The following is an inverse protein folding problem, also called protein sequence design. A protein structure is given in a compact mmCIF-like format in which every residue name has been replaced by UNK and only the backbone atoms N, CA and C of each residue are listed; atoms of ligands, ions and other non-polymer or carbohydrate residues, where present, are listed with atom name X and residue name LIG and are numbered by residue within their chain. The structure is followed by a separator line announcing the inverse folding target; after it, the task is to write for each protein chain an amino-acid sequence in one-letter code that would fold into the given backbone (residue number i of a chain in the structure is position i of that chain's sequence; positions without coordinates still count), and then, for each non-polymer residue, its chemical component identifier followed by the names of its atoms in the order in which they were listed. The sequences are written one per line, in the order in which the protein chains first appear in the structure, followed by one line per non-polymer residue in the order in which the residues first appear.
data_IF_850750239372
#
_entry.id   IF_850750239372
#
_cell.length_a   1.000
_cell.length_b   1.000
_cell.length_c   1.000
_cell.angle_alpha   90.00
_cell.angle_beta   90.00
_cell.angle_gamma   90.00
#
_symmetry.space_group_name_H-M   'P 1'
#
loop_
_entity.id
_entity.type
_entity.pdbx_description
1 polymer ?
#
# COMPACT_ATOMS: atom_id res chain seq x y z
N UNK A 1 6.25 3.20 -8.01
CA UNK A 1 4.82 4.65 -8.01
C UNK A 1 3.60 3.67 -6.69
N UNK A 2 3.67 4.79 -6.25
CA UNK A 2 2.17 4.60 -4.65
C UNK A 2 0.70 4.39 -5.78
N UNK A 3 0.43 3.23 -5.80
CA UNK A 3 -0.96 3.23 -6.15
C UNK A 3 -2.26 2.82 -5.26
N UNK A 4 -2.44 4.01 -4.55
CA UNK A 4 -3.36 4.19 -3.31
C UNK A 4 -4.03 5.03 -3.39
N UNK A 5 -5.47 4.72 -3.15
CA UNK A 5 -6.41 5.83 -3.50
C UNK A 5 -6.28 6.99 -3.03
N UNK A 6 -6.11 6.84 -1.09
CA UNK A 6 -6.09 7.55 -0.30
C UNK A 6 -5.15 7.46 0.47
N UNK A 7 -4.46 7.93 1.92
CA UNK A 7 -3.57 7.70 2.75
C UNK A 7 -4.09 7.19 4.39
N UNK A 8 -5.29 8.18 4.02
CA UNK A 8 -6.35 7.97 6.13
C UNK A 8 -5.98 6.61 6.51
N UNK A 9 -5.52 6.76 8.03
CA UNK A 9 -5.94 5.56 8.51
C UNK A 9 -6.80 5.68 9.59
N UNK A 10 -7.06 6.91 10.44
CA UNK A 10 -7.97 6.92 11.41
C UNK A 10 -8.78 8.48 10.88
N UNK A 11 -9.96 8.63 10.33
CA UNK A 11 -10.57 9.50 10.19
C UNK A 11 -11.64 9.98 11.55
N UNK A 12 -11.38 10.38 12.62
CA UNK A 12 -12.54 10.64 13.67
C UNK A 12 -11.96 12.35 14.14
N UNK A 13 -13.41 13.12 14.68
CA UNK A 13 -13.42 14.32 15.08
C UNK A 13 -12.60 13.86 16.67
N UNK A 14 -11.67 14.51 16.50
CA UNK A 14 -10.84 15.08 17.71
C UNK A 14 -9.70 13.83 17.27
N UNK A 15 -9.33 12.63 16.55
CA UNK A 15 -8.08 12.33 15.85
C UNK A 15 -8.27 11.93 14.20
N UNK A 16 -7.41 12.41 13.54
CA UNK A 16 -6.73 12.29 12.43
C UNK A 16 -5.64 12.00 12.34
N UNK A 17 -5.41 10.43 11.65
CA UNK A 17 -4.01 9.95 11.57
C UNK A 17 -4.01 9.79 10.23
N UNK A 18 -2.63 10.14 9.34
CA UNK A 18 -2.74 9.86 7.86
C UNK A 18 -1.37 9.31 7.76
N UNK A 19 -0.92 8.86 6.41
CA UNK A 19 0.33 8.50 5.65
C UNK A 19 0.71 9.84 5.21
N UNK A 20 1.54 10.69 5.22
CA UNK A 20 2.16 11.34 4.30
C UNK A 20 3.15 10.81 3.63
N UNK A 21 2.89 11.13 2.34
CA UNK A 21 3.83 10.63 1.22
C UNK A 21 5.64 11.31 1.45
N UNK A 22 6.30 10.65 1.35
CA UNK A 22 8.18 10.77 1.10
C UNK A 22 8.55 10.57 0.06
N UNK A 23 9.01 11.04 -0.76
CA UNK A 23 10.09 10.73 -1.74
C UNK A 23 11.19 10.92 -1.77
N UNK A 24 12.12 9.66 -1.27
CA UNK A 24 13.25 9.58 -1.10
C UNK A 24 13.80 9.41 -2.36
N UNK A 25 15.21 10.56 -3.06
CA UNK A 25 15.84 10.70 -3.95
C UNK A 25 17.04 10.01 -4.16
N UNK A 26 17.44 9.44 -2.64
CA UNK A 26 18.66 8.47 -2.78
C UNK A 26 18.60 7.34 -2.92
N UNK A 27 17.52 6.94 -2.39
CA UNK A 27 17.27 5.68 -2.30
C UNK A 27 16.15 5.41 -3.52
N UNK A 28 15.50 5.54 -4.10
CA UNK A 28 15.14 5.93 -5.15
C UNK A 28 13.46 5.61 -5.20
N UNK A 29 12.97 5.36 -3.32
CA UNK A 29 11.98 4.64 -2.70
C UNK A 29 11.22 5.49 -2.04
N UNK A 30 9.86 5.47 -2.02
CA UNK A 30 8.94 6.57 -1.27
C UNK A 30 8.66 6.01 -0.10
N UNK A 31 8.83 6.59 0.83
CA UNK A 31 8.64 6.61 2.55
C UNK A 31 7.34 7.05 2.51
N UNK A 32 6.97 6.33 4.01
CA UNK A 32 5.46 6.55 4.32
C UNK A 32 5.97 7.00 5.54
N UNK A 33 5.31 8.39 6.39
CA UNK A 33 5.37 8.94 7.90
C UNK A 33 3.82 9.06 8.26
N UNK A 34 3.59 8.39 9.05
CA UNK A 34 2.65 8.51 10.37
C UNK A 34 2.34 9.92 10.70
N UNK A 35 1.56 10.57 10.39
CA UNK A 35 0.90 11.96 10.98
C UNK A 35 -0.83 12.21 11.56
N UNK A 36 -0.34 12.36 13.10
CA UNK A 36 -1.45 12.40 13.81
C UNK A 36 -1.54 13.82 14.23
N UNK A 37 -2.68 14.40 13.79
CA UNK A 37 -3.43 15.36 14.41
C UNK A 37 -5.02 15.60 15.17
N UNK A 38 -5.13 16.68 15.47
CA UNK A 38 -6.51 16.91 16.23
C UNK A 38 -7.92 17.29 15.49
N UNK A 39 -7.42 18.14 14.15
CA UNK A 39 -8.35 18.84 13.06
C UNK A 39 -7.76 18.23 11.84
N UNK A 40 -8.32 17.87 10.80
CA UNK A 40 -8.17 17.63 9.08
C UNK A 40 -7.11 18.67 8.40
N UNK A 41 -7.29 19.52 8.95
CA UNK A 41 -6.50 20.75 8.29
C UNK A 41 -5.04 20.89 9.45
N UNK A 42 -4.80 20.34 10.12
CA UNK A 42 -3.20 20.61 11.06
C UNK A 42 -2.71 19.53 10.57
N UNK A 43 -3.27 18.30 9.63
CA UNK A 43 -1.84 17.46 8.95
C UNK A 43 -1.05 17.98 8.04
N UNK A 44 -1.61 19.22 7.34
CA UNK A 44 -0.92 19.91 6.61
C UNK A 44 -0.71 19.15 4.95
N UNK A 45 -1.81 18.54 4.83
CA UNK A 45 -1.19 17.86 3.70
C UNK A 45 -3.03 17.03 3.45
N UNK A 46 -3.31 16.96 1.81
CA UNK A 46 -4.68 15.80 1.63
C UNK A 46 -4.72 14.81 1.17
N UNK A 47 -4.80 13.87 2.18
CA UNK A 47 -5.37 12.10 2.45
C UNK A 47 -5.74 11.49 1.67
N UNK A 48 -6.51 12.42 0.86
CA UNK A 48 -8.12 11.78 -0.09
C UNK A 48 -7.14 12.03 -1.51
N UNK A 49 -6.30 12.55 -1.74
CA UNK A 49 -5.96 13.10 -3.40
C UNK A 49 -5.14 12.18 -3.79
N UNK A 50 -5.29 10.92 -3.70
CA UNK A 50 -4.26 10.42 -4.32
C UNK A 50 -4.26 9.89 -5.79
N UNK A 51 -4.69 8.21 -5.89
CA UNK A 51 -5.09 7.81 -7.17
C UNK A 51 -6.24 7.40 -7.43
N UNK A 52 -6.92 8.23 -8.69
CA UNK A 52 -8.44 8.32 -8.96
C UNK A 52 -8.73 7.63 -10.34
N UNK A 53 -9.57 6.81 -10.88
CA UNK A 53 -9.81 6.21 -12.01
C UNK A 53 -9.03 5.31 -12.18
N UNK A 54 -7.77 5.18 -11.84
CA UNK A 54 -6.66 3.78 -11.83
C UNK A 54 -5.60 4.87 -12.29
N UNK A 55 -5.58 6.10 -12.86
CA UNK A 55 -4.56 7.25 -13.03
C UNK A 55 -3.52 7.31 -11.56
N UNK A 56 -2.18 7.29 -11.38
CA UNK A 56 -1.18 7.61 -10.25
C UNK A 56 -0.71 8.51 -10.65
N UNK A 57 -0.32 9.15 -9.50
CA UNK A 57 0.42 10.74 -9.28
C UNK A 57 1.91 10.50 -9.21
N UNK A 58 3.51 10.24 -10.00
CA UNK A 58 4.00 10.33 -9.48
C UNK A 58 4.43 11.01 -7.93
N UNK A 59 5.09 10.75 -6.90
CA UNK A 59 5.40 11.91 -6.27
C UNK A 59 6.85 12.03 -6.20
N UNK A 60 7.78 11.81 -6.87
CA UNK A 60 8.91 12.05 -7.42
C UNK A 60 9.25 13.58 -8.39
N UNK A 61 8.03 13.61 -9.82
CA UNK A 61 8.12 14.46 -10.14
C UNK A 61 7.09 15.11 -10.82
N UNK A 62 5.64 14.69 -10.34
CA UNK A 62 4.38 15.01 -10.93
C UNK A 62 3.70 14.65 -11.91
N UNK A 63 4.53 13.58 -13.30
CA UNK A 63 3.75 13.37 -14.19
C UNK A 63 3.00 12.19 -13.75
N UNK A 64 1.55 12.31 -14.47
CA UNK A 64 0.38 10.98 -14.14
C UNK A 64 1.11 9.86 -15.13
N UNK A 65 0.66 9.09 -14.42
CA UNK A 65 0.61 7.68 -14.70
C UNK A 65 -0.58 6.71 -15.72
N UNK A 66 -0.81 7.21 -16.28
CA UNK A 66 -2.05 7.11 -17.14
C UNK A 66 -2.77 5.13 -16.25
N UNK A 67 -3.96 4.69 -16.02
CA UNK A 67 -4.74 3.55 -15.98
C UNK A 67 -4.49 2.57 -16.80
N UNK A 68 -4.06 2.62 -18.11
CA UNK A 68 -3.96 1.71 -19.40
C UNK A 68 -2.52 1.19 -19.07
N UNK A 69 -1.40 2.28 -18.56
CA UNK A 69 -0.19 1.32 -18.48
C UNK A 69 -0.01 1.02 -17.11
N UNK A 70 -0.89 1.46 -15.54
CA UNK A 70 -0.92 0.88 -14.62
C UNK A 70 -1.10 -0.55 -14.94
N UNK A 71 -2.52 -0.79 -15.62
CA UNK A 71 -2.76 -2.08 -15.71
C UNK A 71 -1.94 -3.20 -16.33
N UNK A 72 -1.27 -2.75 -17.62
CA UNK A 72 -0.31 -3.40 -18.63
C UNK A 72 0.95 -3.80 -17.79
N UNK A 73 1.40 -3.07 -16.92
CA UNK A 73 2.48 -3.48 -15.56
C UNK A 73 2.17 -4.27 -14.72
N UNK A 74 0.80 -4.46 -14.24
CA UNK A 74 0.03 -5.24 -13.52
C UNK A 74 -0.27 -6.70 -13.92
N UNK A 75 -0.53 -6.72 -15.25
CA UNK A 75 -0.74 -7.99 -15.98
C UNK A 75 0.57 -8.31 -16.00
N UNK A 76 1.90 -7.88 -16.63
CA UNK A 76 3.12 -7.61 -16.77
C UNK A 76 3.87 -8.73 -15.37
N UNK A 77 3.20 -8.66 -14.27
CA UNK A 77 3.70 -8.90 -12.67
C UNK A 77 4.92 -7.67 -12.55
N UNK A 78 5.07 -6.52 -12.86
CA UNK A 78 5.75 -5.57 -12.13
C UNK A 78 5.13 -4.65 -11.20
N UNK A 79 4.12 -4.88 -10.81
CA UNK A 79 3.77 -4.48 -9.54
C UNK A 79 4.22 -4.82 -8.23
N UNK A 80 4.95 -3.97 -7.61
CA UNK A 80 5.83 -4.73 -6.43
C UNK A 80 4.40 -4.29 -4.95
N UNK A 81 4.85 -4.71 -3.92
CA UNK A 81 4.16 -4.38 -2.69
C UNK A 81 5.59 -3.80 -1.55
N UNK A 82 5.05 -2.52 -1.09
CA UNK A 82 5.42 -2.37 0.22
C UNK A 82 4.72 -1.94 1.54
N UNK A 83 5.66 -2.28 2.42
CA UNK A 83 4.43 -2.05 3.46
C UNK A 83 4.51 -0.40 3.62
N UNK A 84 3.27 0.12 4.22
CA UNK A 84 2.94 1.44 4.26
C UNK A 84 3.07 1.77 5.73
N UNK A 85 2.51 0.89 6.81
CA UNK A 85 2.02 1.01 8.42
C UNK A 85 1.76 -0.40 8.67
N UNK A 86 1.80 0.01 9.85
CA UNK A 86 1.06 -1.42 10.95
C UNK A 86 0.68 -0.66 11.86
N UNK A 87 -0.50 -1.40 11.92
CA UNK A 87 -2.04 -0.87 13.08
C UNK A 87 -2.02 -1.81 14.07
N UNK A 88 -1.35 -1.62 15.21
CA UNK A 88 -1.76 -2.19 16.65
C UNK A 88 -2.75 -1.91 17.16
N UNK A 89 -3.38 -3.14 17.49
CA UNK A 89 -4.99 -2.95 18.92
C UNK A 89 -3.91 -2.63 20.15
N UNK A 90 -4.70 -1.70 20.81
CA UNK A 90 -4.24 -2.09 22.65
C UNK A 90 -4.84 -2.62 23.10
N UNK A 91 -4.23 -4.38 23.40
CA UNK A 91 -4.95 -5.18 24.58
C UNK A 91 -5.39 -4.40 26.00
N UNK A 92 -6.68 -4.78 26.11
CA UNK A 92 -7.48 -3.82 27.31
C UNK A 92 -7.79 -2.83 26.98
N UNK A 93 -7.62 -1.74 26.12
CA UNK A 93 -7.90 -0.62 26.18
C UNK A 93 -8.80 -0.29 24.79
N UNK A 94 -8.86 1.12 25.12
CA UNK A 94 -9.35 1.49 23.73
C UNK A 94 -8.31 2.58 22.98
N UNK A 95 -8.70 2.02 21.44
CA UNK A 95 -7.79 2.94 20.36
C UNK A 95 -6.95 1.88 19.82
N UNK A 96 -6.15 2.72 18.71
CA UNK A 96 -5.14 1.75 18.10
C UNK A 96 -3.95 2.69 18.07
N UNK A 97 -2.97 2.14 17.94
CA UNK A 97 -1.45 2.93 17.53
C UNK A 97 -1.06 2.12 16.24
N UNK A 98 -0.39 3.57 15.53
CA UNK A 98 -0.12 3.72 14.19
C UNK A 98 1.36 3.84 14.26
N UNK A 99 1.88 3.19 13.46
CA UNK A 99 2.97 2.99 13.39
C UNK A 99 3.89 3.15 11.70
N UNK A 100 4.59 3.76 11.51
CA UNK A 100 5.17 3.88 9.97
C UNK A 100 5.92 2.28 9.15
N UNK A 101 6.16 2.09 8.44
CA UNK A 101 7.26 0.87 8.07
C UNK A 101 7.86 1.15 8.51
N UNK A 102 8.53 2.49 7.79
CA UNK A 102 10.15 2.69 8.21
C UNK A 102 10.23 2.80 10.09
N UNK A 103 10.00 3.01 10.66
CA UNK A 103 9.99 3.11 12.15
C UNK A 103 9.58 1.65 12.80
N UNK A 104 9.10 0.94 11.98
CA UNK A 104 9.05 -0.41 11.93
C UNK A 104 10.17 -1.37 11.92
N UNK A 105 10.88 -1.23 10.57
CA UNK A 105 11.78 -1.65 10.22
C UNK A 105 13.37 -1.34 10.99
N UNK A 106 13.50 -0.37 11.93
CA UNK A 106 14.82 -0.15 12.57
C UNK A 106 14.61 -0.92 13.98
N UNK A 107 13.10 -1.21 14.35
CA UNK A 107 12.82 -1.70 16.10
C UNK A 107 12.32 -3.19 15.39
N UNK A 108 11.76 -3.83 14.82
CA UNK A 108 11.39 -5.04 14.21
C UNK A 108 12.08 -5.87 13.19
N UNK A 109 11.98 -7.22 13.53
CA UNK A 109 12.54 -8.18 12.98
C UNK A 109 11.22 -8.58 11.55
N UNK A 110 10.91 -7.63 11.10
CA UNK A 110 9.78 -7.86 10.31
C UNK A 110 9.83 -8.85 8.81
N UNK A 111 9.28 -9.93 8.28
CA UNK A 111 9.65 -10.45 7.61
C UNK A 111 9.48 -9.29 5.88
N UNK A 112 10.98 -9.30 5.41
CA UNK A 112 10.69 -8.55 4.01
C UNK A 112 9.93 -9.74 2.96
N UNK A 113 9.80 -8.91 1.82
CA UNK A 113 8.81 -9.63 0.98
C UNK A 113 9.49 -11.11 0.47
N UNK A 114 10.81 -11.43 0.57
CA UNK A 114 11.38 -12.49 0.13
C UNK A 114 10.36 -13.81 1.39
N UNK A 115 11.29 -13.25 2.15
CA UNK A 115 10.75 -14.42 3.39
C UNK A 115 8.71 -14.43 3.49
N UNK A 116 8.03 -13.36 2.97
CA UNK A 116 6.83 -13.65 3.05
C UNK A 116 6.45 -14.35 2.12
N UNK A 117 7.02 -14.48 0.99
CA UNK A 117 6.92 -15.58 -0.68
C UNK A 117 7.31 -17.00 -0.09
N UNK A 118 8.28 -17.28 0.76
CA UNK A 118 8.96 -18.43 1.09
C UNK A 118 7.88 -19.07 2.05
N UNK A 119 6.96 -18.22 2.88
CA UNK A 119 6.36 -18.85 3.75
C UNK A 119 4.42 -18.77 2.84
N UNK A 120 4.57 -17.94 2.05
CA UNK A 120 2.77 -18.12 1.13
C UNK A 120 3.48 -20.03 0.63
N UNK A 121 4.65 -19.74 -0.47
CA UNK A 121 5.25 -21.40 -0.94
C UNK A 121 4.76 -22.29 0.22
N UNK A 122 5.63 -22.64 1.48
CA UNK A 122 5.87 -23.36 2.61
C UNK A 122 4.19 -24.27 2.76
N UNK A 123 3.03 -22.96 2.99
CA UNK A 123 1.75 -22.99 3.02
C UNK A 123 1.12 -23.37 2.10
N UNK A 124 1.58 -23.36 0.69
CA UNK A 124 0.74 -24.14 -0.45
C UNK A 124 1.31 -25.57 -0.53
N UNK A 125 2.58 -25.78 -0.58
CA UNK A 125 3.28 -27.21 -0.08
C UNK A 125 2.67 -28.04 1.11
N UNK A 126 2.07 -27.59 2.00
CA UNK A 126 1.57 -28.00 3.07
C UNK A 126 -0.14 -28.25 3.20
N UNK A 127 -0.41 -27.78 2.47
CA UNK A 127 -2.03 -27.28 2.45
C UNK A 127 -2.00 -27.75 1.06
N UNK A 128 -3.65 -28.07 0.50
CA UNK A 128 -4.21 -27.98 -0.86
C UNK A 128 -4.68 -27.12 -1.38
N UNK A 129 -3.73 -25.80 -0.81
CA UNK A 129 -4.28 -24.71 -1.44
C UNK A 129 -3.58 -23.80 -2.69
N UNK A 130 -3.21 -23.24 -3.72
CA UNK A 130 -3.35 -23.22 -4.73
C UNK A 130 -3.09 -21.35 -5.12
N UNK A 131 -2.12 -21.22 -5.85
CA UNK A 131 -2.52 -19.59 -6.25
C UNK A 131 -2.88 -19.10 -7.29
N UNK A 132 -4.51 -19.16 -7.97
CA UNK A 132 -5.30 -18.90 -8.58
C UNK A 132 -4.15 -18.07 -10.16
N UNK A 133 -4.04 -19.03 -10.93
CA UNK A 133 -3.37 -19.12 -12.48
C UNK A 133 -4.57 -18.73 -13.40
N UNK A 134 -5.39 -18.60 -13.33
CA UNK A 134 -6.73 -18.11 -14.06
C UNK A 134 -6.87 -16.61 -14.64
N UNK A 135 -6.57 -16.79 -16.45
CA UNK A 135 -6.52 -15.83 -17.02
C UNK A 135 -7.74 -14.61 -17.21
N UNK A 136 -7.40 -13.36 -16.30
CA UNK A 136 -8.33 -12.23 -15.95
C UNK A 136 -8.85 -11.82 -17.73
N UNK A 137 -10.14 -12.63 -18.37
CA UNK A 137 -10.28 -11.91 -19.43
C UNK A 137 -10.83 -10.53 -19.28
N UNK A 138 -10.63 -9.81 -20.27
CA UNK A 138 -11.95 -8.46 -20.60
C UNK A 138 -13.16 -8.74 -20.27
N UNK A 139 -13.91 -8.05 -19.59
CA UNK A 139 -15.58 -8.25 -20.00
C UNK A 139 -15.98 -8.44 -21.67
N UNK A 140 -16.13 -9.40 -22.08
CA UNK A 140 -16.56 -9.94 -23.63
C UNK A 140 -15.66 -10.21 -24.39
N UNK A 141 -14.65 -10.51 -23.86
CA UNK A 141 -13.81 -12.24 -24.79
C UNK A 141 -13.34 -13.06 -23.93
N UNK A 142 -14.64 -13.95 -24.10
CA UNK A 142 -14.47 -15.42 -23.19
C UNK A 142 -13.77 -16.10 -24.84
N UNK A 143 -12.71 -16.76 -24.21
CA UNK A 143 -12.13 -17.25 -25.48
C UNK A 143 -12.92 -18.86 -25.69
N UNK A 144 -13.56 -18.91 -27.04
CA UNK A 144 -13.92 -19.99 -27.29
C UNK A 144 -13.16 -21.50 -27.18
N UNK A 145 -14.06 -22.00 -26.62
CA UNK A 145 -13.29 -23.47 -26.30
C UNK A 145 -13.60 -24.50 -27.61
#
# INVERSE_FOLDING_TARGET
MPLLRQTWLCKKKGLYVALKILPDRALKKVRFQVVSATTEKELGFNPAGFSSRGNATCPFCGSNVPNGYVKSEGKAGRIGVQMMAVVCARHGQKGKVYLSANELNERTNQPDNGSIQDRIKRLCDETDLTIPEEKIFAAGLVPEV
#
